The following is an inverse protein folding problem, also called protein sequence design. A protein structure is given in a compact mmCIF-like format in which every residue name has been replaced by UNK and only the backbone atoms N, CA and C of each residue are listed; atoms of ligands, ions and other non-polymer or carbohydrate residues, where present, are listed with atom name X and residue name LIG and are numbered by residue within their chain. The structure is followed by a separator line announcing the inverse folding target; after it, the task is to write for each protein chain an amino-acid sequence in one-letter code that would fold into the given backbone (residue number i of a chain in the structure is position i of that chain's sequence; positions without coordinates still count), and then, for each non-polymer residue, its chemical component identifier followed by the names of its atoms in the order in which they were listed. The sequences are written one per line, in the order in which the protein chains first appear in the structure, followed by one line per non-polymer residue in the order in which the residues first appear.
data_IF_992146327927
#
_entry.id   IF_992146327927
#
_cell.length_a   1.000
_cell.length_b   1.000
_cell.length_c   1.000
_cell.angle_alpha   90.00
_cell.angle_beta   90.00
_cell.angle_gamma   90.00
#
_symmetry.space_group_name_H-M   'P 1'
#
loop_
_entity.id
_entity.type
_entity.pdbx_description
1 polymer ?
#
# COMPACT_ATOMS: atom_id res chain seq x y z
N UNK A 1 -27.27 13.45 20.79
CA UNK A 1 -26.08 14.57 20.48
C UNK A 1 -25.83 14.82 18.62
N UNK A 2 -26.09 15.91 18.23
CA UNK A 2 -26.22 16.32 16.83
C UNK A 2 -24.24 16.34 16.55
N UNK A 3 -23.38 15.90 15.87
CA UNK A 3 -22.63 15.65 15.52
C UNK A 3 -22.73 17.28 14.29
N UNK A 4 -21.59 17.74 15.35
CA UNK A 4 -21.21 19.34 15.49
C UNK A 4 -20.55 19.49 14.12
N UNK A 5 -20.48 19.70 12.69
CA UNK A 5 -19.43 19.37 12.16
C UNK A 5 -19.18 20.87 11.82
N UNK A 6 -17.91 21.36 12.21
CA UNK A 6 -16.96 22.42 12.22
C UNK A 6 -16.68 22.72 10.30
N UNK A 7 -16.74 24.07 10.21
CA UNK A 7 -16.62 24.61 9.08
C UNK A 7 -15.35 24.15 8.51
N UNK A 8 -14.55 23.85 7.50
CA UNK A 8 -13.54 23.62 7.39
C UNK A 8 -12.95 24.49 5.86
N UNK A 9 -11.98 25.10 5.78
CA UNK A 9 -11.26 26.17 4.74
C UNK A 9 -10.71 25.13 3.54
N UNK A 10 -11.67 25.43 2.61
CA UNK A 10 -11.08 24.82 1.64
C UNK A 10 -10.05 24.30 0.84
N UNK A 11 -9.27 25.68 1.03
CA UNK A 11 -7.67 25.73 0.87
C UNK A 11 -6.48 24.94 1.94
N UNK A 12 -7.28 24.91 2.75
CA UNK A 12 -6.10 24.27 3.51
C UNK A 12 -6.47 22.36 3.61
N UNK A 13 -7.81 22.24 3.26
CA UNK A 13 -8.12 20.97 2.94
C UNK A 13 -7.64 20.04 1.92
N UNK A 14 -7.40 21.26 1.19
CA UNK A 14 -7.15 20.51 -0.41
C UNK A 14 -5.42 20.60 -0.19
N UNK A 15 -4.98 21.70 0.82
CA UNK A 15 -3.22 20.96 0.85
C UNK A 15 -2.99 20.04 1.81
N UNK A 16 -3.68 19.57 2.81
CA UNK A 16 -3.73 18.77 3.39
C UNK A 16 -4.05 17.42 2.98
N UNK A 17 -5.01 17.34 2.38
CA UNK A 17 -5.48 15.97 1.57
C UNK A 17 -4.00 15.53 0.04
N UNK A 18 -3.65 16.65 -0.23
CA UNK A 18 -2.71 16.73 -1.55
C UNK A 18 -1.48 16.02 -0.51
N UNK A 19 -0.64 16.47 0.25
CA UNK A 19 0.21 16.10 1.06
C UNK A 19 0.36 14.70 1.54
N UNK A 20 -1.24 14.61 2.34
CA UNK A 20 -1.74 13.02 3.09
C UNK A 20 -1.40 11.83 1.88
N UNK A 21 -1.82 12.13 0.69
CA UNK A 21 -1.76 11.80 -0.35
C UNK A 21 -0.25 11.48 -1.45
N UNK A 22 -0.10 12.75 -1.15
CA UNK A 22 1.49 12.14 -2.20
C UNK A 22 2.47 11.57 -0.95
N UNK A 23 2.76 11.80 0.48
CA UNK A 23 3.63 10.98 0.89
C UNK A 23 2.91 9.41 1.15
N UNK A 24 1.42 8.81 1.16
CA UNK A 24 1.01 7.83 0.94
C UNK A 24 1.58 7.29 0.03
N UNK A 25 1.99 7.66 -0.98
CA UNK A 25 2.47 7.11 -2.37
C UNK A 25 3.41 7.01 -2.60
N UNK A 26 4.19 8.30 -1.89
CA UNK A 26 6.16 8.10 -1.94
C UNK A 26 5.76 7.33 -0.97
N UNK A 27 5.81 6.94 0.07
CA UNK A 27 6.52 5.83 1.03
C UNK A 27 6.15 4.77 0.72
N UNK A 28 4.21 4.24 0.65
CA UNK A 28 3.94 3.07 0.70
C UNK A 28 3.80 2.75 -0.21
N UNK A 29 3.88 2.96 -1.78
CA UNK A 29 3.79 2.95 -3.21
C UNK A 29 4.63 2.79 -4.21
N UNK A 30 5.14 4.11 -4.51
CA UNK A 30 5.97 4.55 -5.05
C UNK A 30 7.71 3.75 -5.08
N UNK A 31 8.26 4.36 -4.00
CA UNK A 31 9.82 3.96 -3.66
C UNK A 31 9.74 2.84 -3.07
N UNK A 32 10.96 1.87 -3.19
CA UNK A 32 11.16 0.37 -2.85
C UNK A 32 11.73 1.00 -1.92
N UNK A 33 12.32 0.05 -0.82
CA UNK A 33 13.35 0.14 0.46
C UNK A 33 14.01 -0.36 0.30
N UNK A 34 15.22 0.18 0.26
CA UNK A 34 16.61 -0.24 0.37
C UNK A 34 17.18 -1.42 0.96
N UNK A 35 16.55 -1.49 2.17
CA UNK A 35 17.32 -3.09 2.51
C UNK A 35 17.09 -4.41 2.03
N UNK A 36 15.83 -4.05 0.83
CA UNK A 36 15.30 -5.15 0.01
C UNK A 36 15.34 -5.18 -1.75
N UNK A 37 15.42 -3.98 -2.17
CA UNK A 37 14.69 -3.35 -3.10
C UNK A 37 13.07 -3.49 -3.58
N UNK A 38 12.61 -3.77 -2.99
CA UNK A 38 10.90 -4.36 -3.18
C UNK A 38 10.30 -3.45 -2.65
N UNK A 39 9.24 -3.16 -3.61
CA UNK A 39 7.61 -2.17 -3.43
C UNK A 39 7.00 -3.12 -2.34
N UNK A 40 6.09 -2.49 -2.02
CA UNK A 40 5.15 -3.43 -0.52
C UNK A 40 4.16 -4.26 -1.30
N UNK A 41 3.97 -4.03 -3.09
CA UNK A 41 3.48 -5.09 -3.21
C UNK A 41 3.86 -6.41 -3.60
N UNK A 42 4.71 -5.95 -4.24
CA UNK A 42 6.17 -7.20 -3.90
C UNK A 42 6.33 -8.19 -2.99
N UNK A 43 6.36 -7.52 -1.88
CA UNK A 43 6.65 -8.51 -0.60
C UNK A 43 5.39 -9.14 -0.17
N UNK A 44 4.33 -8.57 -0.37
CA UNK A 44 2.93 -9.13 0.00
C UNK A 44 2.67 -10.56 -0.98
N UNK A 45 3.03 -10.16 -1.79
CA UNK A 45 2.72 -11.39 -3.22
C UNK A 45 3.55 -12.67 -2.94
N UNK A 46 5.40 -12.36 -2.50
CA UNK A 46 6.44 -13.40 -1.39
C UNK A 46 5.93 -14.19 -0.75
N UNK A 47 5.25 -12.95 0.01
CA UNK A 47 4.89 -14.02 1.29
C UNK A 47 3.66 -14.72 1.21
N UNK A 48 2.70 -14.04 0.43
CA UNK A 48 1.17 -15.06 0.15
C UNK A 48 2.03 -16.27 -0.33
N UNK A 49 3.02 -16.24 -1.54
CA UNK A 49 3.20 -17.28 -2.00
C UNK A 49 3.78 -18.64 -0.99
N UNK A 50 4.65 -17.80 -0.24
CA UNK A 50 5.67 -19.06 1.09
C UNK A 50 4.33 -19.67 1.47
N UNK A 51 3.23 -18.66 2.08
CA UNK A 51 2.30 -19.19 3.04
C UNK A 51 1.30 -20.24 2.46
N UNK A 52 0.96 -20.04 0.98
CA UNK A 52 0.72 -21.04 0.27
C UNK A 52 1.46 -22.37 -0.12
N UNK A 53 2.69 -22.43 0.35
CA UNK A 53 4.48 -23.20 -0.01
C UNK A 53 3.88 -23.30 -1.81
N UNK A 54 3.92 -22.29 -2.25
CA UNK A 54 4.72 -22.18 -3.67
C UNK A 54 5.92 -22.02 -3.96
N UNK A 55 6.53 -23.37 -3.56
CA UNK A 55 8.02 -23.24 -3.74
C UNK A 55 8.47 -23.75 -5.16
N UNK A 56 9.84 -23.15 -5.75
CA UNK A 56 9.98 -24.07 -6.91
C UNK A 56 9.92 -25.45 -7.30
N UNK A 57 10.30 -26.28 -6.00
CA UNK A 57 9.95 -27.99 -6.51
C UNK A 57 8.55 -28.53 -5.89
N UNK A 58 7.44 -27.44 -6.23
CA UNK A 58 6.19 -27.82 -6.42
C UNK A 58 5.45 -27.61 -7.52
N UNK A 59 4.39 -28.44 -8.37
CA UNK A 59 3.67 -28.16 -9.32
C UNK A 59 2.98 -26.57 -9.29
N UNK A 60 2.85 -26.02 -10.42
CA UNK A 60 2.25 -24.94 -10.78
C UNK A 60 1.00 -24.96 -10.00
N UNK A 61 0.65 -23.60 -9.66
CA UNK A 61 -0.95 -22.89 -8.94
C UNK A 61 -0.96 -21.64 -10.38
N UNK A 62 -2.48 -21.98 -10.06
CA UNK A 62 -2.96 -20.72 -11.08
C UNK A 62 -3.15 -19.42 -10.36
N UNK A 63 -2.71 -18.51 -11.10
CA UNK A 63 -2.29 -17.09 -10.80
C UNK A 63 -3.58 -16.52 -10.19
N UNK A 64 -4.77 -16.77 -10.38
CA UNK A 64 -6.42 -15.95 -9.85
C UNK A 64 -6.74 -16.59 -8.73
N UNK A 65 -6.06 -17.45 -7.66
CA UNK A 65 -6.14 -18.18 -6.93
C UNK A 65 -5.53 -17.45 -5.44
#
# INVERSE_FOLDING_TARGET
MPEKVSPISINEEMRTSYLDYAMSVIIGRALPDIRDGLKPVHRRILYAMQVVSNAHNKPYKKSAR
#
